data_IF_643537235243
#
_entry.id   IF_643537235243
#
_cell.length_a   1.000
_cell.length_b   1.000
_cell.length_c   1.000
_cell.angle_alpha   90.00
_cell.angle_beta   90.00
_cell.angle_gamma   90.00
#
_symmetry.space_group_name_H-M   'P 1'
#
loop_
_entity.id
_entity.type
_entity.pdbx_description
1 polymer ?
#
# COMPACT_ATOMS: atom_id res chain seq x y z
N UNK A 1 -29.29 5.45 -12.66
CA UNK A 1 -28.97 4.11 -11.78
C UNK A 1 -28.59 4.61 -10.35
N UNK A 2 -29.99 4.30 -9.50
CA UNK A 2 -29.53 4.57 -8.20
C UNK A 2 -28.39 3.40 -7.61
N UNK A 3 -27.40 4.52 -7.14
CA UNK A 3 -26.40 3.59 -6.56
C UNK A 3 -26.90 3.03 -5.03
N UNK A 4 -26.81 1.67 -4.90
CA UNK A 4 -27.21 1.13 -3.43
C UNK A 4 -25.97 1.71 -2.82
N UNK A 5 -26.36 2.72 -1.89
CA UNK A 5 -25.64 3.22 -0.75
C UNK A 5 -24.49 1.48 0.08
N UNK A 6 -23.70 1.48 -0.08
CA UNK A 6 -23.33 0.46 0.90
C UNK A 6 -22.91 0.86 2.62
N UNK A 7 -23.46 -0.44 3.19
CA UNK A 7 -23.32 -0.08 4.55
C UNK A 7 -21.99 0.15 5.04
N UNK A 8 -22.29 1.12 5.79
CA UNK A 8 -20.81 0.95 6.78
C UNK A 8 -20.56 -0.29 7.63
N UNK A 9 -19.41 -1.03 7.67
CA UNK A 9 -19.04 -2.05 8.63
C UNK A 9 -18.76 -1.75 9.97
N UNK A 10 -18.46 -0.47 10.10
CA UNK A 10 -18.42 0.90 11.70
C UNK A 10 -19.56 0.97 12.02
N UNK A 11 -19.10 0.80 13.59
CA UNK A 11 -20.49 2.27 14.25
C UNK A 11 -20.45 3.62 13.42
N UNK A 12 -21.39 4.41 13.67
CA UNK A 12 -21.44 5.90 13.21
C UNK A 12 -20.67 6.84 14.52
N UNK A 13 -19.81 7.49 13.90
CA UNK A 13 -18.41 8.08 14.97
C UNK A 13 -19.02 9.78 14.99
N UNK A 14 -18.91 10.57 15.59
CA UNK A 14 -18.79 11.89 15.48
C UNK A 14 -17.37 12.30 15.05
N UNK A 15 -17.31 12.25 13.35
CA UNK A 15 -16.69 13.41 12.69
C UNK A 15 -16.92 14.40 11.87
N UNK A 16 -16.30 15.32 11.72
CA UNK A 16 -16.37 16.68 11.33
C UNK A 16 -16.62 16.46 9.46
N UNK A 17 -16.36 15.74 9.04
CA UNK A 17 -16.74 15.12 7.48
C UNK A 17 -17.70 13.67 7.44
N UNK A 18 -18.30 13.02 6.16
CA UNK A 18 -19.24 12.45 5.72
C UNK A 18 -17.64 11.34 5.17
N UNK A 19 -18.84 10.21 5.31
CA UNK A 19 -17.70 8.78 5.26
C UNK A 19 -18.54 7.80 4.12
N UNK A 20 -18.46 7.87 3.28
CA UNK A 20 -18.89 7.04 2.21
C UNK A 20 -17.92 5.64 2.07
N UNK A 21 -18.52 4.25 2.59
CA UNK A 21 -17.65 3.22 2.02
C UNK A 21 -17.83 2.81 0.31
N UNK A 22 -16.00 2.68 0.14
CA UNK A 22 -16.06 2.12 -1.28
C UNK A 22 -16.40 0.87 -1.87
N UNK A 23 -16.16 -0.40 -0.37
CA UNK A 23 -16.03 -1.61 -0.82
C UNK A 23 -16.88 -2.35 0.88
N UNK A 24 -17.38 -3.50 0.43
CA UNK A 24 -17.99 -3.99 1.87
C UNK A 24 -16.55 -4.53 2.83
N UNK A 25 -15.75 -4.48 2.90
CA UNK A 25 -15.00 -5.03 3.93
C UNK A 25 -13.32 -4.07 3.70
N UNK A 26 -13.28 -3.26 3.12
CA UNK A 26 -12.13 -1.89 3.61
C UNK A 26 -12.24 -0.81 2.50
N UNK A 27 -12.26 0.57 3.06
CA UNK A 27 -11.90 1.79 1.83
C UNK A 27 -13.14 2.48 1.94
N UNK A 28 -12.99 3.83 2.57
CA UNK A 28 -14.17 4.83 2.33
C UNK A 28 -13.11 5.97 1.71
N UNK A 29 -14.41 6.62 1.13
CA UNK A 29 -14.10 8.01 0.75
C UNK A 29 -14.61 9.18 1.83
N UNK A 30 -13.77 10.34 1.94
CA UNK A 30 -13.95 11.34 2.91
C UNK A 30 -14.50 12.68 2.41
N UNK A 31 -15.48 12.74 2.50
CA UNK A 31 -16.20 14.07 2.11
C UNK A 31 -16.41 15.32 2.97
N UNK A 32 -16.24 16.81 2.59
CA UNK A 32 -16.60 17.58 3.44
C UNK A 32 -15.40 18.24 4.58
N UNK A 33 -14.26 17.95 4.30
CA UNK A 33 -13.10 18.47 4.45
C UNK A 33 -11.86 18.25 3.23
N UNK A 34 -11.19 19.66 3.23
CA UNK A 34 -10.09 19.68 2.54
C UNK A 34 -8.67 19.05 2.70
N UNK A 35 -7.91 18.14 2.28
CA UNK A 35 -6.32 17.57 2.26
C UNK A 35 -5.14 18.98 3.51
N UNK A 36 -5.66 20.57 3.14
CA UNK A 36 -4.72 21.37 3.51
C UNK A 36 -6.02 21.46 5.22
N UNK A 37 -6.80 21.02 5.27
CA UNK A 37 -7.87 21.07 6.50
C UNK A 37 -7.01 19.37 7.19
N UNK A 38 -7.09 19.06 6.51
CA UNK A 38 -6.77 17.86 7.56
C UNK A 38 -5.12 17.45 7.58
N UNK A 39 -4.25 18.26 7.16
CA UNK A 39 -3.12 18.81 7.76
C UNK A 39 -3.30 18.58 9.82
N UNK A 40 -4.10 19.93 9.89
CA UNK A 40 -4.18 20.31 11.28
C UNK A 40 -4.36 19.19 12.23
N UNK A 41 -4.08 18.89 13.51
CA UNK A 41 -3.41 17.72 14.46
C UNK A 41 -4.74 17.31 14.72
N UNK A 42 -6.11 18.45 14.97
CA UNK A 42 -7.01 17.88 15.39
C UNK A 42 -8.61 17.11 14.39
N UNK A 43 -8.17 17.59 13.22
CA UNK A 43 -8.82 17.28 11.75
C UNK A 43 -8.21 16.01 11.56
N UNK A 44 -6.89 15.82 11.61
CA UNK A 44 -6.33 14.53 11.24
C UNK A 44 -6.16 13.39 12.26
N UNK A 45 -6.45 13.89 13.38
CA UNK A 45 -6.83 12.57 14.70
C UNK A 45 -8.43 11.73 13.85
N UNK A 46 -8.90 12.76 13.82
CA UNK A 46 -10.47 11.80 13.02
C UNK A 46 -10.05 11.49 11.80
N UNK A 47 -9.49 11.83 10.88
CA UNK A 47 -8.89 11.59 9.76
C UNK A 47 -8.33 9.73 9.79
N UNK A 48 -7.72 9.75 10.72
CA UNK A 48 -6.73 8.75 11.25
C UNK A 48 -7.65 7.70 12.06
N UNK A 49 -8.54 8.11 12.57
CA UNK A 49 -9.62 6.68 13.14
C UNK A 49 -10.74 6.53 11.96
N UNK A 50 -10.59 7.30 11.14
CA UNK A 50 -11.26 6.42 9.81
C UNK A 50 -10.32 5.45 8.87
N UNK A 51 -9.47 6.26 8.81
CA UNK A 51 -8.02 5.37 8.43
C UNK A 51 -8.28 3.86 8.90
N UNK A 52 -8.04 3.79 10.03
CA UNK A 52 -7.59 2.68 11.55
C UNK A 52 -8.97 1.69 10.74
N UNK A 53 -10.21 2.71 10.98
CA UNK A 53 -11.54 1.42 10.70
C UNK A 53 -11.52 0.93 9.18
N UNK A 54 -11.56 1.51 8.68
CA UNK A 54 -11.31 1.59 6.94
C UNK A 54 -9.98 1.14 5.69
N UNK A 55 -8.89 1.18 6.35
CA UNK A 55 -7.44 0.68 6.43
C UNK A 55 -7.37 1.55 5.00
N UNK A 56 -8.50 2.23 3.90
CA UNK A 56 -7.87 3.13 2.75
C UNK A 56 -8.72 4.36 2.65
N UNK A 57 -8.40 4.86 2.79
CA UNK A 57 -9.17 6.41 2.61
C UNK A 57 -8.70 7.17 1.13
N UNK A 58 -10.43 7.68 0.49
CA UNK A 58 -9.81 8.47 -0.23
C UNK A 58 -10.37 9.69 -0.78
N UNK A 59 -9.75 10.78 -0.85
CA UNK A 59 -10.46 11.68 -1.07
C UNK A 59 -10.22 12.20 -2.62
N UNK A 60 -11.73 13.14 -3.56
CA UNK A 60 -11.82 13.11 -4.58
C UNK A 60 -11.30 14.57 -5.15
N UNK A 61 -11.33 15.56 -6.19
CA UNK A 61 -11.53 16.85 -6.45
C UNK A 61 -10.26 17.53 -5.95
N UNK A 62 -9.37 16.77 -5.56
CA UNK A 62 -8.19 18.01 -4.46
C UNK A 62 -7.20 18.40 -5.11
N UNK A 63 -7.05 19.49 -5.20
CA UNK A 63 -6.23 20.03 -6.11
C UNK A 63 -4.86 19.94 -4.86
N UNK A 64 -3.55 19.05 -4.77
CA UNK A 64 -2.85 19.20 -3.65
C UNK A 64 -1.26 19.26 -4.38
N UNK A 65 -0.93 20.60 -3.49
CA UNK A 65 0.03 21.18 -3.92
C UNK A 65 1.21 20.05 -3.44
N UNK A 66 2.62 19.74 -4.05
CA UNK A 66 3.77 19.02 -3.24
C UNK A 66 3.64 19.17 -2.01
N UNK A 67 3.54 20.38 -1.64
CA UNK A 67 4.08 21.00 -0.23
C UNK A 67 2.96 20.55 0.62
N UNK A 68 2.04 20.63 0.24
CA UNK A 68 0.03 20.00 1.13
C UNK A 68 0.81 18.31 1.37
N UNK A 69 0.95 17.88 0.08
CA UNK A 69 0.73 16.43 -0.03
C UNK A 69 1.94 15.57 1.04
N UNK A 70 3.14 16.48 1.19
CA UNK A 70 4.34 16.17 2.06
C UNK A 70 4.02 16.36 3.53
N UNK A 71 3.47 17.80 3.61
CA UNK A 71 3.03 17.60 5.06
C UNK A 71 1.74 17.20 5.51
N UNK A 72 0.86 16.62 4.71
CA UNK A 72 -0.50 15.51 4.99
C UNK A 72 0.58 14.15 5.38
N UNK A 73 1.24 13.74 4.53
CA UNK A 73 2.29 12.59 4.98
C UNK A 73 2.89 12.51 6.22
N UNK A 74 3.70 13.35 6.72
CA UNK A 74 3.88 14.02 7.75
C UNK A 74 3.64 13.21 9.14
N UNK A 75 1.79 13.36 9.19
CA UNK A 75 0.92 13.43 10.23
C UNK A 75 1.22 12.03 10.58
N UNK A 76 1.58 11.03 9.45
CA UNK A 76 1.20 9.50 9.46
C UNK A 76 2.76 9.19 9.80
N UNK A 77 3.67 9.87 10.11
CA UNK A 77 4.52 9.73 10.61
C UNK A 77 6.76 10.33 10.03
N UNK A 78 7.39 10.13 9.92
CA UNK A 78 8.68 10.17 9.19
C UNK A 78 8.50 9.60 7.98
N UNK A 79 8.46 10.62 6.82
CA UNK A 79 8.18 10.00 5.20
C UNK A 79 9.77 9.96 4.42
N UNK A 80 9.30 8.51 4.31
CA UNK A 80 10.40 7.66 3.70
C UNK A 80 10.63 8.09 2.15
N UNK A 81 11.85 8.24 2.10
CA UNK A 81 12.80 8.81 0.68
C UNK A 81 13.43 7.46 0.49
N UNK A 82 12.47 6.96 -1.51
CA UNK A 82 12.65 6.04 -1.94
C UNK A 82 14.10 6.17 -2.47
N UNK A 83 14.67 4.63 -2.40
CA UNK A 83 16.13 4.39 -2.37
C UNK A 83 16.58 4.47 -3.93
N UNK A 84 15.83 4.59 -4.91
CA UNK A 84 15.65 4.98 -5.96
C UNK A 84 15.13 6.74 -6.92
N UNK A 85 15.04 7.27 -5.44
CA UNK A 85 14.31 8.68 -5.70
C UNK A 85 15.12 9.82 -6.54
N UNK A 86 16.59 9.24 -6.21
CA UNK A 86 16.66 10.35 -7.51
C UNK A 86 17.02 10.10 -9.30
N UNK A 87 16.31 8.80 -9.60
CA UNK A 87 15.31 8.81 -11.25
C UNK A 87 14.00 8.89 -11.23
N UNK A 88 13.04 9.42 -9.88
CA UNK A 88 12.13 9.20 -10.23
C UNK A 88 11.21 10.28 -9.20
N UNK A 89 12.00 11.06 -8.46
CA UNK A 89 11.78 11.92 -7.61
C UNK A 89 11.50 13.37 -7.91
N UNK A 90 10.75 13.85 -7.40
CA UNK A 90 10.41 15.28 -7.33
C UNK A 90 11.74 16.32 -6.70
N UNK A 91 12.13 17.38 -7.98
CA UNK A 91 13.34 18.05 -7.74
C UNK A 91 13.04 18.68 -6.36
N UNK A 92 12.28 19.36 -6.03
CA UNK A 92 12.32 20.09 -4.55
C UNK A 92 11.40 19.03 -3.51
N UNK A 93 11.34 18.06 -3.69
CA UNK A 93 10.31 17.62 -2.86
C UNK A 93 10.89 16.28 -3.11
N UNK A 94 11.93 15.41 -2.83
CA UNK A 94 12.41 13.96 -2.98
C UNK A 94 11.47 12.99 -2.35
N UNK A 95 11.00 13.46 -1.40
CA UNK A 95 9.82 12.53 -0.54
C UNK A 95 8.64 11.87 -1.44
N UNK A 96 8.55 12.53 -2.45
CA UNK A 96 7.48 12.13 -3.74
C UNK A 96 8.10 11.54 -4.47
N UNK A 97 7.67 10.43 -4.95
CA UNK A 97 7.88 9.06 -5.66
C UNK A 97 6.88 9.74 -7.28
N UNK A 98 7.91 9.60 -8.27
CA UNK A 98 6.17 10.10 -9.55
C UNK A 98 6.81 8.54 -10.13
N UNK A 99 5.44 8.24 -10.16
CA UNK A 99 5.15 6.73 -11.42
C UNK A 99 4.46 7.45 -12.68
N UNK A 100 5.16 7.36 -13.39
CA UNK A 100 4.90 7.78 -15.05
C UNK A 100 5.57 6.75 -16.75
N UNK A 101 4.12 6.75 -16.77
CA UNK A 101 4.51 5.98 -18.04
C UNK A 101 4.78 6.81 -19.31
N UNK A 102 4.80 8.44 -19.36
CA UNK A 102 5.19 9.20 -20.05
C UNK A 102 6.15 9.78 -20.81
N UNK A 103 6.80 9.56 -22.09
CA UNK A 103 8.33 9.98 -22.57
C UNK A 103 8.39 11.60 -22.14
N UNK A 104 9.34 12.13 -22.46
CA UNK A 104 9.89 13.70 -22.65
C UNK A 104 8.82 14.66 -22.89
N UNK A 105 8.10 14.11 -24.19
CA UNK A 105 7.08 15.08 -24.57
C UNK A 105 5.74 14.51 -24.25
N UNK A 106 5.29 13.86 -23.20
CA UNK A 106 4.51 13.83 -22.51
C UNK A 106 3.49 12.61 -23.39
N UNK A 107 4.18 11.93 -24.15
CA UNK A 107 3.00 10.92 -24.56
C UNK A 107 3.40 9.49 -24.35
N UNK A 108 2.39 8.31 -24.13
CA UNK A 108 2.31 7.34 -23.39
C UNK A 108 3.59 6.76 -24.08
N UNK A 109 4.33 6.16 -23.37
CA UNK A 109 6.04 5.38 -23.81
C UNK A 109 5.61 3.99 -24.18
N UNK A 110 4.46 3.79 -23.81
CA UNK A 110 4.22 2.11 -23.88
C UNK A 110 5.25 0.96 -23.00
N UNK A 111 5.24 1.45 -21.72
CA UNK A 111 6.21 0.88 -20.72
C UNK A 111 5.16 0.95 -19.94
N UNK A 112 5.12 0.18 -18.60
CA UNK A 112 4.88 -0.24 -17.48
C UNK A 112 5.98 1.04 -16.21
N UNK A 113 5.60 1.67 -15.83
CA UNK A 113 6.31 2.80 -15.22
C UNK A 113 6.70 1.67 -13.96
N UNK A 114 6.22 0.74 -13.29
CA UNK A 114 7.36 -0.01 -12.68
C UNK A 114 6.72 -1.22 -12.55
N UNK A 115 7.24 -2.03 -12.83
CA UNK A 115 7.04 -3.63 -12.73
C UNK A 115 6.39 -4.54 -11.57
N UNK A 116 7.18 -3.86 -10.81
CA UNK A 116 6.94 -4.23 -9.45
C UNK A 116 5.36 -3.82 -9.06
N UNK A 117 4.63 -2.69 -9.09
CA UNK A 117 2.84 -2.83 -8.67
C UNK A 117 2.56 -3.65 -9.64
N UNK A 118 2.74 -4.53 -10.59
CA UNK A 118 1.74 -6.00 -11.22
C UNK A 118 1.73 -6.76 -10.34
N UNK A 119 2.82 -6.86 -9.01
CA UNK A 119 2.36 -7.96 -8.35
C UNK A 119 1.88 -7.29 -6.85
N UNK A 120 1.25 -8.16 -6.12
CA UNK A 120 0.59 -7.82 -5.20
C UNK A 120 1.74 -7.64 -4.19
N UNK A 121 1.77 -6.88 -3.47
CA UNK A 121 3.09 -6.34 -2.96
C UNK A 121 2.47 -5.21 -1.56
N UNK A 122 3.64 -5.19 -0.01
CA UNK A 122 3.22 -3.88 0.79
C UNK A 122 4.53 -3.11 0.20
N UNK A 123 4.67 -1.55 0.34
CA UNK A 123 5.31 -0.82 0.18
C UNK A 123 6.21 -0.99 1.46
N UNK A 124 7.58 -0.70 0.91
CA UNK A 124 8.83 -0.51 1.74
C UNK A 124 8.75 -1.88 2.58
N UNK A 125 8.16 -2.56 2.29
CA UNK A 125 8.31 -4.41 3.49
C UNK A 125 9.56 -5.01 2.97
N UNK A 126 10.37 -4.43 3.10
CA UNK A 126 12.18 -5.08 2.25
C UNK A 126 12.74 -3.98 3.45
N UNK A 127 12.42 -3.00 4.25
CA UNK A 127 12.55 -2.01 5.23
C UNK A 127 12.44 -2.13 6.20
N UNK A 128 13.75 -2.35 7.20
CA UNK A 128 13.99 -2.44 8.55
C UNK A 128 11.90 -2.20 9.47
N UNK A 129 12.15 -0.96 9.15
CA UNK A 129 10.85 -0.13 9.25
C UNK A 129 10.20 -0.10 8.61
N UNK A 130 9.04 -0.87 8.30
CA UNK A 130 7.86 -0.45 7.15
C UNK A 130 6.99 0.65 7.28
N UNK A 131 6.71 1.29 5.83
CA UNK A 131 5.92 2.59 6.18
C UNK A 131 4.39 2.21 6.88
N UNK A 132 4.13 3.35 7.37
CA UNK A 132 2.93 2.82 8.21
C UNK A 132 1.32 3.33 7.35
N UNK A 133 1.73 3.71 6.23
CA UNK A 133 0.95 4.32 4.95
C UNK A 133 1.60 4.55 3.92
N UNK A 134 1.15 4.19 2.68
CA UNK A 134 1.71 4.90 1.56
C UNK A 134 0.03 5.45 1.11
N UNK A 135 0.94 7.44 0.74
CA UNK A 135 -0.04 7.88 -0.04
C UNK A 135 0.01 8.21 -1.70
N UNK A 136 -1.03 8.15 -2.28
CA UNK A 136 -0.85 8.23 -3.62
C UNK A 136 -1.85 8.96 -4.55
N UNK A 137 -1.52 10.30 -5.14
CA UNK A 137 -1.96 10.95 -5.94
C UNK A 137 -1.81 11.07 -7.44
N UNK A 138 -3.36 11.22 -8.10
CA UNK A 138 -3.34 10.67 -9.75
C UNK A 138 -3.53 12.18 -10.22
N UNK A 139 -2.62 12.30 -11.29
CA UNK A 139 -2.57 13.67 -12.32
C UNK A 139 -3.36 13.64 -13.07
N UNK A 140 -2.50 12.29 -14.03
CA UNK A 140 -2.99 12.04 -15.31
C UNK A 140 -3.22 10.79 -15.27
N UNK A 141 -4.47 10.21 -15.55
CA UNK A 141 -5.00 9.23 -15.78
C UNK A 141 -4.92 8.23 -16.96
N UNK A 142 -5.01 7.46 -17.47
CA UNK A 142 -5.58 6.74 -18.47
C UNK A 142 -7.35 6.32 -18.66
N UNK A 143 -7.52 6.75 -20.61
CA UNK A 143 -8.86 6.44 -20.09
C UNK A 143 -9.71 4.97 -20.42
N UNK A 144 -8.24 3.88 -20.18
CA UNK A 144 -8.57 2.71 -19.71
C UNK A 144 -7.33 1.69 -19.16
N UNK A 145 -7.56 0.90 -18.37
CA UNK A 145 -6.44 0.39 -17.72
C UNK A 145 -6.09 1.52 -16.40
N UNK A 146 -5.00 1.06 -15.81
CA UNK A 146 -4.25 1.58 -14.69
C UNK A 146 -5.12 1.59 -13.63
N UNK A 147 -5.85 0.53 -13.10
CA UNK A 147 -6.60 0.54 -11.91
C UNK A 147 -5.33 -0.34 -10.82
N UNK A 148 -5.54 0.30 -9.57
CA UNK A 148 -5.35 -0.47 -8.24
C UNK A 148 -6.17 -1.07 -7.94
N UNK A 149 -5.24 -2.47 -6.86
CA UNK A 149 -5.61 -3.39 -5.86
C UNK A 149 -5.78 -3.27 -5.01
N UNK A 150 -6.63 -3.51 -3.88
CA UNK A 150 -6.18 -3.38 -1.92
C UNK A 150 -7.19 -4.38 -1.94
N UNK A 151 -6.06 -5.22 -1.06
CA UNK A 151 -6.55 -6.36 -0.21
C UNK A 151 -6.16 -6.07 1.38
N UNK A 152 -7.56 -6.67 1.64
CA UNK A 152 -7.72 -6.54 3.22
C UNK A 152 -6.64 -7.76 4.17
N UNK A 153 -5.80 -7.23 4.71
CA UNK A 153 -5.58 -8.45 5.34
C UNK A 153 -5.31 -8.76 6.80
N UNK A 154 -6.29 -7.89 7.54
CA UNK A 154 -6.56 -8.33 8.39
C UNK A 154 -7.93 -9.48 8.11
N UNK A 155 -8.97 -9.21 7.41
CA UNK A 155 -9.93 -10.73 7.20
C UNK A 155 -8.66 -11.54 6.23
N UNK A 156 -8.18 -11.55 5.55
CA UNK A 156 -6.95 -12.48 5.37
C UNK A 156 -6.66 -13.23 6.42
N UNK A 157 -6.15 -13.06 7.50
CA UNK A 157 -5.63 -13.15 8.40
C UNK A 157 -6.62 -14.06 8.94
N UNK A 158 -8.06 -13.34 9.41
CA UNK A 158 -8.93 -14.16 9.80
C UNK A 158 -9.62 -15.10 9.35
N UNK A 159 -9.49 -15.28 8.08
CA UNK A 159 -10.25 -16.10 7.37
C UNK A 159 -9.02 -17.72 7.13
N UNK A 160 -8.20 -17.42 7.35
CA UNK A 160 -6.92 -18.53 7.01
C UNK A 160 -7.57 -19.62 7.90
N UNK A 161 -7.45 -20.91 7.41
CA UNK A 161 -7.67 -22.19 8.12
C UNK A 161 -6.61 -22.03 9.48
N UNK A 162 -7.60 -23.17 10.42
CA UNK A 162 -6.00 -23.11 11.64
C UNK A 162 -5.16 -23.69 11.24
N UNK A 163 -5.46 -24.85 10.42
CA UNK A 163 -3.85 -25.60 9.48
C UNK A 163 -2.84 -24.57 9.43
N UNK A 164 -3.12 -23.56 8.65
CA UNK A 164 -1.91 -22.61 8.36
C UNK A 164 -1.96 -21.79 9.14
N UNK A 165 -3.00 -21.34 9.99
CA UNK A 165 -2.50 -20.27 10.80
C UNK A 165 -1.75 -20.54 12.07
N UNK A 166 -1.60 -22.15 12.42
CA UNK A 166 -0.48 -22.94 13.11
C UNK A 166 1.04 -23.06 12.28
N UNK A 167 1.19 -23.05 10.92
CA UNK A 167 2.31 -23.13 10.12
C UNK A 167 2.72 -22.17 9.92
N UNK A 168 2.23 -20.42 10.56
CA UNK A 168 3.00 -20.17 10.32
C UNK A 168 3.04 -19.04 11.49
N UNK A 169 2.40 -19.04 12.85
CA UNK A 169 2.81 -18.53 14.01
C UNK A 169 4.11 -18.74 14.36
N UNK A 170 4.70 -16.79 15.00
CA UNK A 170 5.79 -16.79 15.53
C UNK A 170 6.80 -16.92 13.77
N UNK A 171 6.53 -17.67 13.11
CA UNK A 171 7.39 -17.36 11.86
C UNK A 171 8.09 -16.12 11.03
N UNK A 172 8.99 -16.07 10.63
CA UNK A 172 9.11 -14.62 9.68
C UNK A 172 9.29 -15.21 8.39
N UNK A 173 9.25 -14.11 7.58
CA UNK A 173 9.45 -14.21 6.18
C UNK A 173 10.69 -13.42 5.91
N UNK A 174 11.71 -13.15 4.93
CA UNK A 174 12.59 -13.11 4.93
C UNK A 174 12.40 -11.75 3.71
N UNK A 175 12.39 -10.43 3.80
CA UNK A 175 12.06 -9.57 2.48
C UNK A 175 13.37 -9.11 1.94
N UNK A 176 13.75 -9.17 0.44
CA UNK A 176 14.51 -8.97 -0.21
C UNK A 176 13.95 -8.44 -1.53
N UNK A 177 14.69 -6.81 -1.52
CA UNK A 177 14.01 -6.14 -2.73
C UNK A 177 14.77 -6.48 -4.28
N UNK A 178 16.33 -6.84 -3.85
CA UNK A 178 16.75 -7.60 -5.07
C UNK A 178 16.12 -8.75 -6.06
N UNK A 179 15.39 -9.40 -4.98
CA UNK A 179 15.09 -10.71 -5.55
C UNK A 179 13.96 -10.85 -6.47
N UNK A 180 12.65 -9.88 -5.74
CA UNK A 180 11.76 -9.06 -6.48
C UNK A 180 12.11 -8.24 -8.06
N UNK A 181 13.16 -7.82 -7.51
CA UNK A 181 13.48 -7.01 -8.83
C UNK A 181 13.85 -8.14 -10.08
N UNK A 182 14.99 -8.81 -9.62
CA UNK A 182 15.81 -9.77 -10.62
C UNK A 182 14.75 -10.46 -11.01
N UNK A 183 14.20 -11.90 -9.69
CA UNK A 183 13.68 -13.30 -9.65
C UNK A 183 12.36 -12.97 -10.74
N UNK A 184 11.51 -11.43 -10.07
CA UNK A 184 9.98 -11.76 -10.42
C UNK A 184 9.82 -10.57 -11.62
N UNK A 185 10.81 -9.62 -11.63
CA UNK A 185 10.54 -8.40 -12.69
C UNK A 185 11.37 -8.46 -13.99
N UNK A 186 12.43 -9.37 -13.79
CA UNK A 186 13.05 -9.68 -14.50
C UNK A 186 14.18 -8.36 -15.33
N UNK A 187 14.52 -7.84 -13.88
CA UNK A 187 15.10 -6.15 -14.15
C UNK A 187 16.34 -6.53 -13.70
N UNK A 188 17.50 -5.48 -13.82
CA UNK A 188 19.12 -5.86 -13.62
C UNK A 188 19.11 -5.71 -12.06
N UNK A 189 19.85 -6.76 -11.40
CA UNK A 189 20.53 -6.54 -9.98
C UNK A 189 21.05 -5.01 -9.66
N UNK A 190 20.53 -4.86 -8.09
CA UNK A 190 20.82 -3.65 -7.45
C UNK A 190 22.75 -3.40 -7.26
N UNK A 191 22.96 -2.58 -7.61
CA UNK A 191 24.71 -2.46 -7.54
C UNK A 191 25.01 -2.94 -6.39
N UNK A 192 26.31 -3.19 -5.67
CA UNK A 192 26.54 -3.44 -4.55
C UNK A 192 26.57 -2.31 -3.55
N UNK A 193 26.42 -1.30 -4.29
CA UNK A 193 26.10 -0.04 -3.08
C UNK A 193 24.84 -0.04 -2.65
N UNK A 194 23.64 -0.16 -3.28
CA UNK A 194 22.12 -0.52 -3.42
C UNK A 194 21.69 -1.77 -2.31
N UNK A 195 22.53 -2.69 -2.99
CA UNK A 195 22.45 -3.78 -2.17
C UNK A 195 22.55 -3.43 -0.22
N UNK A 196 24.19 -2.90 -0.19
CA UNK A 196 24.37 -2.24 1.29
C UNK A 196 23.71 -1.65 1.77
N UNK A 197 22.54 -0.62 1.12
CA UNK A 197 21.66 0.24 1.42
C UNK A 197 20.17 -0.68 2.10
N UNK A 198 19.88 -1.73 0.94
CA UNK A 198 18.82 -2.38 1.61
C UNK A 198 18.52 -4.08 1.67
N UNK A 199 20.00 -4.58 2.54
CA UNK A 199 20.05 -5.57 2.70
C UNK A 199 18.52 -6.63 2.98
N UNK A 200 18.62 -7.58 2.44
CA UNK A 200 17.33 -8.37 3.44
C UNK A 200 16.84 -8.71 4.31
N UNK A 201 16.02 -8.38 4.71
CA UNK A 201 15.22 -8.58 6.38
C UNK A 201 14.21 -9.07 6.61
N UNK A 202 13.94 -9.89 7.51
CA UNK A 202 13.33 -10.57 8.23
C UNK A 202 12.03 -9.87 8.94
N UNK A 203 10.87 -9.92 8.62
CA UNK A 203 9.91 -9.55 9.31
C UNK A 203 8.24 -10.79 9.70
N UNK A 204 7.78 -10.31 10.81
CA UNK A 204 7.05 -11.53 11.22
C UNK A 204 6.07 -11.98 10.06
N UNK A 205 5.56 -12.56 9.59
CA UNK A 205 4.42 -13.28 8.56
C UNK A 205 2.86 -12.68 9.41
N UNK A 206 2.30 -13.11 10.38
CA UNK A 206 1.65 -12.24 11.08
C UNK A 206 2.24 -11.33 12.31
N UNK A 207 1.37 -9.98 12.09
CA UNK A 207 1.79 -8.77 12.88
C UNK A 207 0.38 -8.63 13.27
N UNK A 208 0.69 -8.11 14.77
CA UNK A 208 -0.24 -7.00 15.43
C UNK A 208 -0.56 -5.95 15.18
N UNK A 209 -1.19 -5.26 14.59
CA UNK A 209 -1.05 -3.54 14.16
C UNK A 209 -1.43 -2.78 15.80
N UNK A 210 -0.34 -1.93 16.11
CA UNK A 210 -0.51 -1.43 17.51
C UNK A 210 -1.47 -0.74 18.05
N UNK A 211 -2.39 0.04 16.92
CA UNK A 211 -3.09 0.62 17.42
C UNK A 211 -4.27 0.12 17.54
N UNK A 212 -4.95 -0.92 16.87
CA UNK A 212 -6.00 -1.66 16.49
C UNK A 212 -5.98 -3.08 17.38
N UNK A 213 -4.60 -3.56 17.40
CA UNK A 213 -4.77 -4.59 18.17
C UNK A 213 -5.17 -5.77 17.12
N UNK A 214 -5.10 -5.60 16.07
CA UNK A 214 -6.29 -6.74 15.27
C UNK A 214 -4.46 -7.42 14.26
N UNK A 215 -4.68 -8.57 14.19
CA UNK A 215 -3.87 -9.53 13.48
C UNK A 215 -3.92 -9.24 12.06
N UNK A 216 -2.68 -8.85 11.41
CA UNK A 216 -2.83 -8.74 9.81
C UNK A 216 -1.77 -9.77 8.97
N UNK A 217 -1.82 -10.22 7.87
CA UNK A 217 -0.88 -10.74 6.92
C UNK A 217 0.15 -9.84 6.63
N UNK A 218 1.85 -10.08 6.90
CA UNK A 218 2.46 -9.34 6.07
C UNK A 218 3.59 -10.11 5.04
N UNK A 219 3.00 -10.27 3.67
CA UNK A 219 4.01 -11.16 2.53
C UNK A 219 3.91 -10.18 1.47
N UNK A 220 4.23 -10.34 0.49
CA UNK A 220 3.69 -9.96 -0.92
C UNK A 220 5.25 -10.19 -1.60
N UNK A 221 5.26 -9.65 -2.64
CA UNK A 221 6.18 -9.87 -3.58
C UNK A 221 7.64 -9.78 -3.21
N UNK A 222 7.93 -8.95 -2.36
CA UNK A 222 9.07 -8.88 -1.52
C UNK A 222 9.85 -9.66 -0.88
N UNK A 223 8.48 -10.71 -0.46
CA UNK A 223 9.16 -12.16 0.78
C UNK A 223 9.89 -13.02 -0.39
N UNK A 224 11.04 -13.42 -0.25
CA UNK A 224 11.95 -14.32 -0.13
C UNK A 224 11.67 -15.57 0.16
N UNK A 225 11.44 -16.24 0.92
CA UNK A 225 11.39 -17.27 1.64
C UNK A 225 11.72 -17.62 3.40
N UNK A 226 10.85 -18.30 4.13
CA UNK A 226 10.28 -17.76 5.34
C UNK A 226 11.50 -18.84 6.27
N UNK A 227 12.01 -17.83 7.81
CA UNK A 227 13.39 -18.34 8.24
C UNK A 227 12.89 -19.41 8.85
N UNK A 228 14.45 -20.60 8.51
CA UNK A 228 14.33 -21.64 9.62
C UNK A 228 13.53 -22.60 8.77
N UNK A 229 13.22 -22.13 7.54
CA UNK A 229 12.43 -23.48 6.94
C UNK A 229 13.87 -23.44 5.45
N UNK A 230 13.37 -24.58 4.84
CA UNK A 230 14.83 -24.95 3.51
C UNK A 230 14.31 -24.04 2.97
N UNK A 231 14.61 -23.54 1.24
CA UNK A 231 14.21 -22.37 0.81
C UNK A 231 13.26 -22.97 0.34
N UNK A 232 13.37 -24.09 -0.78
CA UNK A 232 11.95 -24.47 -1.72
C UNK A 232 11.03 -24.73 -0.61
N UNK A 233 10.62 -25.13 0.35
CA UNK A 233 9.48 -25.26 1.60
C UNK A 233 8.96 -24.03 1.94
N UNK A 234 10.05 -23.04 1.91
CA UNK A 234 9.20 -21.73 2.25
C UNK A 234 9.13 -20.87 1.47
N UNK A 235 9.67 -21.27 -0.07
CA UNK A 235 8.73 -20.45 -1.33
C UNK A 235 7.58 -20.86 -1.50
N UNK A 236 6.97 -22.51 -1.30
CA UNK A 236 6.16 -22.76 -1.81
C UNK A 236 4.89 -22.77 -0.48
N UNK A 237 5.29 -22.56 0.40
CA UNK A 237 4.35 -21.51 1.04
C UNK A 237 4.13 -20.36 1.02
N UNK A 238 4.89 -19.29 0.84
CA UNK A 238 4.43 -18.45 0.66
C UNK A 238 3.62 -17.55 -0.86
N UNK A 239 3.97 -18.82 -1.41
CA UNK A 239 2.92 -18.89 -3.01
C UNK A 239 1.64 -19.38 -2.57
N UNK A 240 1.31 -20.62 -1.66
CA UNK A 240 0.41 -20.73 -1.13
C UNK A 240 -0.35 -20.07 -0.52
N UNK A 241 0.31 -19.34 0.29
CA UNK A 241 0.16 -18.02 1.26
C UNK A 241 -0.73 -16.87 0.08
N UNK A 242 0.05 -16.62 -0.86
CA UNK A 242 -0.43 -15.40 -1.32
C UNK A 242 -1.74 -15.53 -2.36
N UNK A 243 -1.91 -16.87 -2.44
CA UNK A 243 -2.82 -17.15 -3.30
C UNK A 243 -4.52 -17.31 -2.59
N UNK A 244 -4.24 -17.36 -1.16
CA UNK A 244 -5.40 -17.78 -0.33
C UNK A 244 -5.84 -15.61 0.53
N UNK A 245 -4.50 -15.35 0.45
CA UNK A 245 -5.09 -13.84 1.10
C UNK A 245 -5.58 -12.84 0.24
N UNK A 246 -5.13 -13.05 -1.15
CA UNK A 246 -5.86 -11.75 -2.32
C UNK A 246 -6.92 -12.63 -2.91
N UNK A 247 -8.19 -12.99 -1.75
CA UNK A 247 -9.38 -13.69 -2.86
C UNK A 247 -10.08 -12.68 -3.75
N UNK A 248 -10.86 -12.75 -4.92
CA UNK A 248 -11.40 -11.93 -5.63
C UNK A 248 -12.66 -11.00 -4.67
N UNK A 249 -13.61 -11.96 -4.14
CA UNK A 249 -14.21 -11.27 -3.10
C UNK A 249 -14.18 -10.58 -1.76
N UNK A 250 -12.63 -10.01 -1.87
CA UNK A 250 -12.17 -9.35 -0.95
C UNK A 250 -11.27 -8.07 -1.32
N UNK A 251 -11.37 -8.24 -2.52
CA UNK A 251 -10.43 -7.14 -3.12
C UNK A 251 -10.96 -6.26 -3.85
N UNK A 252 -10.26 -4.92 -3.78
CA UNK A 252 -11.54 -3.77 -3.83
C UNK A 252 -10.11 -3.37 -4.82
N UNK A 253 -10.61 -3.27 -6.15
CA UNK A 253 -10.00 -2.22 -7.82
C UNK A 253 -10.36 -0.84 -7.47
N UNK A 254 -9.49 -0.31 -7.35
CA UNK A 254 -9.88 1.47 -8.13
C UNK A 254 -9.47 1.80 -9.29
N UNK A 255 -10.59 2.12 -9.96
CA UNK A 255 -10.36 3.27 -11.29
C UNK A 255 -10.34 4.53 -10.66
N UNK A 256 -9.25 5.10 -11.31
CA UNK A 256 -8.75 6.22 -10.80
C UNK A 256 -9.17 7.65 -11.92
N UNK A 257 -9.67 8.53 -10.89
CA UNK A 257 -9.22 9.45 -11.52
C UNK A 257 -8.86 10.87 -11.64
N UNK A 258 -8.47 11.83 -12.48
CA UNK A 258 -7.38 12.64 -12.30
C UNK A 258 -7.73 13.85 -10.50
N UNK A 259 -7.10 13.93 -9.96
CA UNK A 259 -6.95 14.84 -8.73
C UNK A 259 -7.63 14.05 -7.70
N UNK A 260 -7.18 12.70 -7.46
CA UNK A 260 -7.58 11.29 -6.58
C UNK A 260 -6.89 11.96 -5.26
N UNK A 261 -6.34 11.59 -3.95
CA UNK A 261 -5.73 11.26 -3.06
C UNK A 261 -6.01 10.32 -2.48
N UNK A 262 -5.26 9.02 -2.52
CA UNK A 262 -5.84 7.71 -1.41
C UNK A 262 -4.41 7.64 -0.86
N UNK A 263 -4.91 7.50 0.53
CA UNK A 263 -4.34 6.45 1.58
C UNK A 263 -4.45 5.53 2.00
#
# INVERSE_FOLDING_TARGET
>A
MTQTQLKSPHPARDWPFQVIPLHPVLGCEIIGITLAQAVSPAIFAKVYEAFLDYQLILFRDVDLPPTTQVAFAHNFGEVQIHVLSQYHGYKEHPEIYTLSNLDKDGNPSGKHSDKGTLYWHTDGSWRERSGQATMMYSEIVPEVGGETEFADMYSAYDLLPPTIKSKIDGRRAIHNFDFSRTRRHGEDPLTAEQKAKVPPIAHPIVRTHPDTGRKAIFLGDHAEWIEGMDYEGGRALIEELNLMITPPARVYTHSWNPRECMV
#
